data_IF_033394677756
#
_entry.id   IF_033394677756
#
_cell.length_a   1.000
_cell.length_b   1.000
_cell.length_c   1.000
_cell.angle_alpha   90.00
_cell.angle_beta   90.00
_cell.angle_gamma   90.00
#
_symmetry.space_group_name_H-M   'P 1'
#
loop_
_entity.id
_entity.type
_entity.pdbx_description
1 polymer ?
#
# COMPACT_ATOMS: atom_id res chain seq x y z
N UNK A 1 -8.41 -0.05 12.57
CA UNK A 1 -8.94 -0.98 13.71
C UNK A 1 -9.28 0.48 14.27
N UNK A 2 -10.94 0.40 14.98
CA UNK A 2 -11.59 1.39 15.34
C UNK A 2 -11.22 0.61 16.94
N UNK A 3 -11.50 1.33 17.89
CA UNK A 3 -12.27 0.73 19.11
C UNK A 3 -13.66 0.29 19.09
N UNK A 4 -13.89 -0.83 19.34
CA UNK A 4 -15.44 -1.47 18.71
C UNK A 4 -15.98 -1.66 20.25
N UNK A 5 -15.41 -1.28 21.52
CA UNK A 5 -15.86 -1.63 22.66
C UNK A 5 -16.96 -0.38 23.08
N UNK A 6 -16.91 1.24 21.94
CA UNK A 6 -17.77 1.82 22.27
C UNK A 6 -19.00 2.03 20.79
N UNK A 7 -20.09 2.66 20.91
CA UNK A 7 -20.67 2.95 20.38
C UNK A 7 -20.86 4.42 19.93
N UNK A 8 -20.83 5.10 18.92
CA UNK A 8 -20.59 4.35 17.41
C UNK A 8 -18.75 3.44 17.87
N UNK A 9 -17.81 2.92 17.12
CA UNK A 9 -16.79 2.85 17.07
C UNK A 9 -16.02 4.36 16.77
N UNK A 10 -14.82 4.30 17.73
CA UNK A 10 -14.29 5.51 17.59
C UNK A 10 -12.22 5.52 17.36
N UNK A 11 -12.22 6.08 16.64
CA UNK A 11 -10.35 6.22 16.82
C UNK A 11 -9.60 5.57 18.41
N UNK A 12 -8.69 5.04 18.00
CA UNK A 12 -7.90 4.31 18.68
C UNK A 12 -6.49 5.19 18.78
N UNK A 13 -6.43 6.11 19.93
CA UNK A 13 -5.59 7.40 20.09
C UNK A 13 -4.51 6.49 21.23
N UNK A 14 -3.07 6.57 21.00
CA UNK A 14 -1.65 6.13 21.78
C UNK A 14 -0.93 7.47 21.83
N UNK A 15 -0.87 7.89 22.74
CA UNK A 15 0.03 9.12 23.11
C UNK A 15 -0.73 10.31 22.45
N UNK A 16 -1.89 10.66 22.27
CA UNK A 16 -2.14 11.74 21.89
C UNK A 16 -2.17 11.65 20.51
N UNK A 17 -2.10 10.72 19.53
CA UNK A 17 -2.06 10.61 17.97
C UNK A 17 -2.82 9.12 17.62
N UNK A 18 -3.60 9.61 16.62
CA UNK A 18 -4.66 8.29 16.35
C UNK A 18 -3.42 7.23 16.04
N UNK A 19 -3.87 6.08 16.04
CA UNK A 19 -2.95 4.98 15.59
C UNK A 19 -3.91 4.33 14.16
N UNK A 20 -2.47 5.03 12.99
CA UNK A 20 -2.86 4.71 11.98
C UNK A 20 -2.69 2.58 11.77
N UNK A 21 -3.59 2.35 11.07
CA UNK A 21 -3.52 1.27 10.14
C UNK A 21 -3.57 1.22 8.66
N UNK A 22 -3.26 -0.08 7.91
CA UNK A 22 -3.55 -0.54 6.51
C UNK A 22 -5.25 -0.32 6.61
N UNK A 23 -5.82 0.05 5.38
CA UNK A 23 -7.04 -0.29 4.79
C UNK A 23 -6.82 -1.12 3.86
N UNK A 24 -5.95 -2.23 3.66
CA UNK A 24 -5.45 -3.39 2.72
C UNK A 24 -6.72 -4.15 3.25
N UNK A 25 -6.03 -5.33 2.71
CA UNK A 25 -6.86 -6.71 2.56
C UNK A 25 -5.67 -7.64 3.63
N UNK A 26 -6.16 -8.57 4.79
CA UNK A 26 -4.97 -9.72 5.34
C UNK A 26 -5.01 -10.78 4.32
N UNK A 27 -6.04 -11.29 3.51
CA UNK A 27 -5.71 -12.61 2.72
C UNK A 27 -4.41 -12.06 1.71
N UNK A 28 -4.72 -10.63 1.04
CA UNK A 28 -3.66 -10.32 0.78
C UNK A 28 -1.92 -10.31 0.87
N UNK A 29 -2.07 -9.72 2.27
CA UNK A 29 -0.91 -9.99 2.84
C UNK A 29 -0.27 -11.39 3.27
N UNK A 30 -1.02 -12.15 3.56
CA UNK A 30 -0.96 -13.50 4.13
C UNK A 30 -0.29 -14.27 2.64
N UNK A 31 -0.62 -13.93 1.50
CA UNK A 31 -0.39 -14.35 0.23
C UNK A 31 0.94 -13.95 -0.50
N UNK A 32 1.61 -12.41 0.08
CA UNK A 32 2.59 -11.72 0.06
C UNK A 32 3.83 -12.49 1.18
N UNK A 33 3.36 -12.78 2.32
CA UNK A 33 4.05 -13.26 3.30
C UNK A 33 4.49 -14.68 2.65
N UNK A 34 3.37 -15.86 2.55
CA UNK A 34 3.43 -17.12 1.86
C UNK A 34 4.26 -17.42 0.47
N UNK A 35 4.22 -16.29 -0.33
CA UNK A 35 4.74 -16.98 -1.67
C UNK A 35 5.87 -16.21 -1.88
N UNK A 36 5.81 -15.26 -1.22
CA UNK A 36 6.90 -13.97 -1.45
C UNK A 36 7.86 -13.91 -3.03
N UNK A 37 6.64 -13.31 -3.87
CA UNK A 37 6.85 -12.45 -5.26
C UNK A 37 8.27 -11.35 -5.07
N UNK A 38 8.67 -11.17 -6.30
CA UNK A 38 8.89 -10.24 -6.17
C UNK A 38 8.85 -8.88 -6.10
N UNK A 39 7.59 -8.79 -6.66
CA UNK A 39 6.70 -7.69 -6.69
C UNK A 39 5.29 -7.88 -6.42
N UNK A 40 4.56 -7.09 -5.81
CA UNK A 40 3.38 -6.32 -5.71
C UNK A 40 2.77 -5.54 -6.38
N UNK A 41 1.57 -5.33 -7.25
CA UNK A 41 1.24 -4.52 -7.64
C UNK A 41 -0.15 -4.31 -7.24
N UNK A 42 -0.15 -3.22 -6.72
CA UNK A 42 -2.32 -2.54 -5.78
C UNK A 42 -2.50 -1.48 -6.10
N UNK A 43 -3.73 -1.19 -6.08
CA UNK A 43 -4.39 -0.21 -6.25
C UNK A 43 -5.79 -0.45 -5.00
N UNK A 44 -6.66 0.24 -5.89
CA UNK A 44 -7.93 0.12 -4.53
C UNK A 44 -8.59 1.80 -3.46
N UNK A 45 -6.87 1.84 -3.01
CA UNK A 45 -7.17 2.93 -2.32
C UNK A 45 -6.19 4.25 -3.23
N UNK A 46 -6.59 5.12 -3.91
CA UNK A 46 -7.07 5.94 -4.79
C UNK A 46 -5.87 7.09 -4.33
N UNK A 47 -5.51 7.57 -3.32
CA UNK A 47 -5.51 8.43 -2.30
C UNK A 47 -4.01 8.38 -1.75
N UNK A 48 -3.40 6.59 -2.15
CA UNK A 48 -2.78 5.57 -1.30
C UNK A 48 -1.49 5.66 -2.11
N UNK A 49 -1.08 6.81 -3.00
CA UNK A 49 0.42 6.66 -3.65
C UNK A 49 1.08 6.06 -2.36
N UNK A 50 2.22 5.07 -2.76
CA UNK A 50 3.25 4.57 -2.21
C UNK A 50 4.07 2.98 -2.75
N UNK A 51 5.41 3.19 -1.53
CA UNK A 51 5.99 1.89 -2.01
C UNK A 51 6.38 1.14 -0.58
N UNK A 52 6.17 0.03 -0.21
CA UNK A 52 6.25 -0.77 1.14
C UNK A 52 7.04 -1.87 0.68
N UNK A 53 7.96 -2.75 1.47
CA UNK A 53 8.23 -3.68 1.71
C UNK A 53 8.13 -4.62 2.19
N UNK A 54 7.42 -5.62 2.03
CA UNK A 54 6.73 -7.15 2.55
C UNK A 54 7.66 -8.63 2.75
N UNK A 55 8.55 -8.54 3.02
CA UNK A 55 9.94 -9.26 3.12
C UNK A 55 10.56 -9.05 1.73
N UNK A 56 10.87 -10.04 0.96
CA UNK A 56 11.15 -9.57 -0.19
C UNK A 56 10.36 -8.94 -1.40
N UNK A 57 9.23 -8.71 -0.95
CA UNK A 57 8.57 -8.54 -2.18
C UNK A 57 8.25 -6.84 -1.98
N UNK A 58 8.56 -5.78 -2.98
CA UNK A 58 8.28 -4.70 -3.60
C UNK A 58 6.60 -4.74 -3.77
N UNK A 59 6.04 -4.10 -2.64
CA UNK A 59 4.50 -3.86 -3.15
C UNK A 59 4.43 -2.06 -3.48
N UNK A 60 3.74 -2.09 -4.56
CA UNK A 60 3.83 -0.99 -5.49
C UNK A 60 2.14 0.02 -5.14
N UNK A 61 1.50 0.80 -4.85
CA UNK A 61 0.27 1.59 -5.39
C UNK A 61 1.02 2.64 -5.54
N UNK A 62 0.24 2.97 -7.07
CA UNK A 62 0.83 4.19 -8.08
C UNK A 62 -0.33 5.10 -7.34
N UNK A 63 -1.08 4.88 -7.03
CA UNK A 63 -2.49 5.65 -6.50
C UNK A 63 -3.19 6.42 -8.05
N UNK A 64 -4.29 7.02 -7.54
CA UNK A 64 -5.03 7.43 -8.73
C UNK A 64 -5.47 9.22 -8.43
N UNK A 65 -4.97 10.49 -9.56
CA UNK A 65 -5.69 11.63 -9.07
C UNK A 65 -6.60 11.78 -10.44
N UNK A 66 -7.37 10.58 -11.08
CA UNK A 66 -8.15 10.68 -11.91
C UNK A 66 -9.76 11.82 -12.01
N UNK A 67 -9.90 11.95 -10.88
CA UNK A 67 -10.62 13.80 -10.97
C UNK A 67 -10.41 14.43 -11.26
N UNK A 68 -8.92 14.80 -11.06
CA UNK A 68 -8.34 15.83 -11.51
C UNK A 68 -7.52 15.58 -12.90
N UNK A 69 -7.71 14.62 -13.72
CA UNK A 69 -7.41 14.43 -15.26
C UNK A 69 -6.05 13.93 -14.63
N UNK A 70 -5.34 13.79 -13.64
CA UNK A 70 -3.91 13.52 -13.45
C UNK A 70 -3.63 11.84 -13.35
N UNK A 71 -3.07 11.19 -14.62
CA UNK A 71 -2.52 9.63 -14.48
C UNK A 71 -1.01 9.84 -13.71
N UNK A 72 -1.35 8.73 -12.83
CA UNK A 72 -0.31 8.49 -11.67
C UNK A 72 0.23 7.09 -12.52
N UNK A 73 1.63 6.66 -12.07
CA UNK A 73 2.12 5.38 -12.42
C UNK A 73 3.45 5.16 -11.83
N UNK A 74 3.64 3.75 -12.12
CA UNK A 74 5.11 3.50 -11.66
C UNK A 74 6.14 2.94 -12.55
N UNK A 75 7.06 3.05 -13.22
CA UNK A 75 8.15 2.53 -13.86
C UNK A 75 8.94 1.96 -12.69
N UNK A 76 9.22 0.48 -12.86
CA UNK A 76 9.95 -0.17 -12.33
C UNK A 76 10.79 -1.33 -13.08
N UNK A 77 12.08 -1.31 -12.51
CA UNK A 77 13.72 -1.86 -13.00
C UNK A 77 14.21 -2.91 -12.13
N UNK A 78 13.71 -4.44 -12.94
CA UNK A 78 13.69 -5.28 -12.08
C UNK A 78 14.89 -6.12 -12.98
N UNK A 79 16.15 -6.81 -12.57
CA UNK A 79 16.58 -7.81 -12.96
C UNK A 79 16.65 -9.22 -11.81
N UNK A 80 17.35 -10.42 -12.82
CA UNK A 80 16.68 -11.55 -11.94
C UNK A 80 15.97 -11.91 -11.20
N UNK A 81 14.88 -11.56 -11.30
CA UNK A 81 13.72 -11.76 -10.01
C UNK A 81 14.19 -10.78 -8.99
N UNK A 82 14.46 -9.69 -8.82
CA UNK A 82 14.68 -8.54 -8.12
C UNK A 82 14.85 -7.53 -8.40
N UNK A 83 13.56 -6.03 -7.87
CA UNK A 83 13.36 -5.13 -8.08
C UNK A 83 14.69 -4.23 -7.47
N UNK A 84 15.23 -3.82 -8.65
CA UNK A 84 16.23 -2.74 -8.27
C UNK A 84 16.23 -1.51 -8.61
N UNK A 85 15.08 -1.27 -9.03
CA UNK A 85 14.48 0.14 -8.88
C UNK A 85 12.80 0.90 -8.87
N UNK A 86 12.29 1.67 -8.76
CA UNK A 86 11.28 1.94 -9.10
C UNK A 86 11.23 3.76 -8.64
N UNK A 87 10.22 3.91 -9.85
CA UNK A 87 9.86 5.51 -9.89
C UNK A 87 8.45 6.10 -10.14
N UNK A 88 8.33 6.68 -9.18
CA UNK A 88 6.55 6.94 -9.36
C UNK A 88 7.06 7.98 -10.17
N UNK A 89 5.72 8.07 -11.35
CA UNK A 89 4.99 8.76 -12.78
C UNK A 89 3.97 9.95 -12.49
N UNK A 90 3.63 11.22 -13.13
CA UNK A 90 3.24 11.58 -13.01
C UNK A 90 2.78 12.48 -14.83
N UNK A 91 1.21 12.85 -15.26
CA UNK A 91 1.15 13.39 -16.58
C UNK A 91 -0.42 13.20 -16.36
#
# INVERSE_FOLDING_TARGET
>A
MLDWDKDPPEQIISGGQPVMHGAGSVAVREAIEKFKPMLGLHGHIHESQSVAKIGRTTCVNPGSEYAEGILRGCLVTFVDGEVQGYQMTSG
#
